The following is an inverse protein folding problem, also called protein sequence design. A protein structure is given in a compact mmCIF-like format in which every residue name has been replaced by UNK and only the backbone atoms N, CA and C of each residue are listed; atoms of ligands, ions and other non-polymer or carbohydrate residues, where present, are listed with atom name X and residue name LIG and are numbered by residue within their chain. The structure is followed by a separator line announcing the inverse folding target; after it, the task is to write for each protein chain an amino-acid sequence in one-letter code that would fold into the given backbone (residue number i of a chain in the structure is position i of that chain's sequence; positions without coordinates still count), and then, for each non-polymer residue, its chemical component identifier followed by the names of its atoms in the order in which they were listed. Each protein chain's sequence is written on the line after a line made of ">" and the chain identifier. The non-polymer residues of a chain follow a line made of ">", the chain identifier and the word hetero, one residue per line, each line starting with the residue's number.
data_IF_956162903350
#
_entry.id   IF_956162903350
#
_cell.length_a   1.000
_cell.length_b   1.000
_cell.length_c   1.000
_cell.angle_alpha   90.00
_cell.angle_beta   90.00
_cell.angle_gamma   90.00
#
_symmetry.space_group_name_H-M   'P 1'
#
loop_
_entity.id
_entity.type
_entity.pdbx_description
1 polymer ?
#
# COMPACT_ATOMS: atom_id res chain seq x y z
N UNK A 1 -71.60 -19.40 17.54
CA UNK A 1 -70.89 -18.04 18.19
C UNK A 1 -69.68 -18.91 19.37
N UNK A 2 -68.59 -19.57 18.60
CA UNK A 2 -67.69 -18.87 18.30
C UNK A 2 -66.43 -18.04 19.36
N UNK A 3 -65.16 -18.88 19.65
CA UNK A 3 -64.13 -18.30 20.50
C UNK A 3 -63.83 -19.54 20.89
N UNK A 4 -62.89 -20.57 20.25
CA UNK A 4 -61.61 -20.44 19.92
C UNK A 4 -60.46 -19.80 20.40
N UNK A 5 -59.53 -20.40 21.74
CA UNK A 5 -58.48 -19.82 22.16
C UNK A 5 -57.74 -21.30 21.74
N UNK A 6 -56.72 -20.73 21.00
CA UNK A 6 -55.77 -21.05 20.52
C UNK A 6 -54.29 -20.36 21.30
N UNK A 7 -53.60 -20.85 22.03
CA UNK A 7 -52.35 -20.59 22.41
C UNK A 7 -50.87 -21.47 21.52
N UNK A 8 -50.86 -20.70 20.70
CA UNK A 8 -49.84 -20.21 19.48
C UNK A 8 -47.91 -19.87 20.67
N UNK A 9 -47.16 -20.58 21.49
CA UNK A 9 -46.39 -20.43 21.83
C UNK A 9 -44.99 -20.19 20.33
N UNK A 10 -44.74 -19.50 19.85
CA UNK A 10 -44.07 -19.14 19.13
C UNK A 10 -42.41 -18.89 19.56
N UNK A 11 -41.85 -20.00 19.64
CA UNK A 11 -40.23 -19.86 20.00
C UNK A 11 -39.05 -18.72 18.82
N UNK A 12 -38.73 -17.22 19.41
CA UNK A 12 -37.91 -16.56 18.30
C UNK A 12 -36.25 -17.16 19.16
N UNK A 13 -36.47 -18.14 18.18
CA UNK A 13 -34.47 -18.02 18.53
C UNK A 13 -33.83 -16.92 17.70
N UNK A 14 -33.63 -16.10 18.25
CA UNK A 14 -32.43 -15.16 17.68
C UNK A 14 -31.19 -15.41 18.00
N UNK A 15 -30.68 -16.14 16.91
CA UNK A 15 -29.27 -16.72 16.40
C UNK A 15 -28.44 -16.04 15.77
N UNK A 16 -27.77 -14.62 16.69
CA UNK A 16 -26.45 -13.86 16.13
C UNK A 16 -25.95 -14.93 14.63
N UNK A 17 -25.84 -14.68 13.74
CA UNK A 17 -25.12 -14.93 13.10
C UNK A 17 -24.43 -13.62 12.66
N UNK A 18 -23.52 -13.88 13.19
CA UNK A 18 -21.79 -12.83 12.74
C UNK A 18 -21.34 -13.59 11.68
N UNK A 19 -21.69 -13.36 10.30
CA UNK A 19 -21.27 -13.31 8.96
C UNK A 19 -19.70 -12.67 9.33
N UNK A 20 -19.26 -12.92 9.72
CA UNK A 20 -17.47 -12.38 9.52
C UNK A 20 -17.25 -13.49 8.25
N UNK A 21 -17.55 -12.35 6.66
CA UNK A 21 -16.99 -12.66 5.91
C UNK A 21 -15.16 -12.73 5.79
N UNK A 22 -14.77 -14.25 5.86
CA UNK A 22 -13.46 -14.36 5.82
C UNK A 22 -13.25 -14.01 4.26
N UNK A 23 -12.74 -12.71 3.73
CA UNK A 23 -12.45 -12.93 2.53
C UNK A 23 -11.06 -13.71 2.23
N UNK A 24 -11.65 -14.79 1.65
CA UNK A 24 -10.39 -15.99 0.98
C UNK A 24 -9.49 -15.75 -0.20
N UNK A 25 -8.55 -15.10 0.45
CA UNK A 25 -7.63 -14.91 -1.07
C UNK A 25 -7.46 -16.77 -1.63
N UNK A 26 -7.94 -16.80 -2.75
CA UNK A 26 -7.35 -18.27 -3.05
C UNK A 26 -6.04 -18.49 -3.08
N UNK A 27 -5.02 -18.99 -2.86
CA UNK A 27 -3.77 -19.32 -3.74
C UNK A 27 -3.52 -19.25 -4.78
N UNK A 28 -3.19 -18.51 -5.36
CA UNK A 28 -3.42 -17.90 -6.58
C UNK A 28 -2.45 -18.66 -7.61
N UNK A 29 -2.54 -18.91 -8.60
CA UNK A 29 -1.42 -19.23 -10.32
C UNK A 29 -0.92 -17.91 -10.50
N UNK A 30 0.67 -18.26 -10.07
CA UNK A 30 1.63 -17.67 -10.62
C UNK A 30 1.26 -16.86 -11.63
N UNK A 31 0.89 -17.30 -12.59
CA UNK A 31 0.58 -16.23 -13.65
C UNK A 31 -1.17 -15.68 -14.05
N UNK A 32 -1.40 -15.55 -12.61
CA UNK A 32 -2.47 -14.76 -12.84
C UNK A 32 -2.36 -12.75 -12.78
N UNK A 33 -2.79 -12.05 -13.55
CA UNK A 33 -2.91 -11.01 -13.80
C UNK A 33 -4.12 -9.79 -12.84
N UNK A 34 -3.50 -9.41 -11.60
CA UNK A 34 -4.32 -8.83 -10.76
C UNK A 34 -5.65 -8.04 -11.40
N UNK A 35 -6.79 -8.59 -10.81
CA UNK A 35 -8.13 -7.43 -11.34
C UNK A 35 -7.57 -6.23 -10.59
N UNK A 36 -8.63 -4.95 -11.33
CA UNK A 36 -8.41 -3.93 -10.69
C UNK A 36 -9.09 -3.75 -9.41
N UNK A 37 -10.06 -4.64 -9.32
CA UNK A 37 -10.70 -4.56 -7.84
C UNK A 37 -9.73 -5.65 -6.71
N UNK A 38 -9.02 -6.48 -7.60
CA UNK A 38 -8.11 -7.37 -6.59
C UNK A 38 -6.97 -6.45 -6.15
N UNK A 39 -6.39 -5.10 -7.06
CA UNK A 39 -5.47 -3.92 -6.70
C UNK A 39 -6.06 -3.08 -5.72
N UNK A 40 -7.38 -2.83 -5.96
CA UNK A 40 -8.34 -1.86 -4.79
C UNK A 40 -8.93 -2.21 -3.63
N UNK A 41 -8.69 -3.90 -3.23
CA UNK A 41 -8.70 -4.22 -2.30
C UNK A 41 -7.43 -4.46 -1.23
N UNK A 42 -6.15 -4.68 -2.17
CA UNK A 42 -5.25 -4.50 -1.38
C UNK A 42 -4.91 -3.24 -1.20
N UNK A 43 -4.96 -2.59 -1.93
CA UNK A 43 -4.65 -0.84 -1.20
C UNK A 43 -5.88 -0.12 -0.14
N UNK A 44 -6.60 -0.75 -0.39
CA UNK A 44 -7.90 -0.73 0.78
C UNK A 44 -7.12 -1.12 2.36
N UNK A 45 -6.68 -2.49 2.21
CA UNK A 45 -6.12 -3.10 3.35
C UNK A 45 -4.66 -2.49 3.75
N UNK A 46 -3.85 -1.88 3.03
CA UNK A 46 -3.01 -0.95 3.39
C UNK A 46 -2.99 0.29 4.10
N UNK A 47 -4.22 1.18 3.21
CA UNK A 47 -4.66 2.08 3.74
C UNK A 47 -5.15 1.98 5.20
N UNK A 48 -5.81 1.05 5.58
CA UNK A 48 -6.55 0.32 7.15
C UNK A 48 -5.14 0.36 7.90
N UNK A 49 -4.39 -0.71 7.43
CA UNK A 49 -3.02 -1.08 7.93
C UNK A 49 -2.14 0.39 8.47
N UNK A 50 -2.41 1.30 7.45
CA UNK A 50 -0.82 2.22 8.36
C UNK A 50 -2.14 3.49 9.13
N UNK A 51 -3.79 3.42 8.64
CA UNK A 51 -3.99 4.48 9.29
C UNK A 51 -4.96 4.18 10.69
N UNK A 52 -5.16 2.84 11.08
CA UNK A 52 -4.97 2.00 11.99
C UNK A 52 -4.18 1.17 12.93
N UNK A 53 -2.96 1.59 12.55
CA UNK A 53 -1.57 1.18 13.25
C UNK A 53 -1.84 -0.07 13.31
N UNK A 54 -2.45 -1.29 12.61
CA UNK A 54 -2.65 -2.36 12.37
C UNK A 54 -1.47 -3.13 12.06
N UNK A 55 -0.18 -3.02 12.80
CA UNK A 55 1.08 -4.02 12.39
C UNK A 55 0.87 -5.54 11.89
N UNK A 56 -0.16 -6.28 12.19
CA UNK A 56 -0.37 -7.06 11.78
C UNK A 56 -1.09 -7.50 10.72
N UNK A 57 -1.88 -6.55 10.32
CA UNK A 57 -2.16 -6.23 8.85
C UNK A 57 -1.41 -5.74 8.16
N UNK A 58 -0.45 -4.87 8.39
CA UNK A 58 0.57 -4.41 7.52
C UNK A 58 1.62 -5.92 7.01
N UNK A 59 1.95 -6.93 8.15
CA UNK A 59 3.08 -7.74 7.94
C UNK A 59 2.43 -8.54 7.11
N UNK A 60 0.79 -8.96 7.48
CA UNK A 60 0.49 -9.54 5.80
C UNK A 60 0.25 -9.22 4.74
N UNK A 61 0.23 -7.96 4.50
CA UNK A 61 0.47 -7.52 3.43
C UNK A 61 1.90 -7.78 2.68
N UNK A 62 2.83 -7.42 3.46
CA UNK A 62 4.10 -7.36 2.95
C UNK A 62 5.07 -8.91 2.34
N UNK A 63 5.56 -8.95 2.13
CA UNK A 63 6.35 -10.23 1.40
C UNK A 63 7.38 -10.58 2.40
N UNK A 64 7.07 -12.23 2.53
CA UNK A 64 7.34 -12.65 3.52
C UNK A 64 9.29 -12.87 3.67
N UNK A 65 9.50 -12.87 2.43
CA UNK A 65 11.29 -12.89 2.02
C UNK A 65 11.84 -11.31 2.19
N UNK A 66 11.11 -10.38 2.71
CA UNK A 66 11.42 -9.12 3.03
C UNK A 66 11.09 -7.69 1.91
N UNK A 67 11.02 -6.94 2.38
CA UNK A 67 10.73 -5.82 1.73
C UNK A 67 11.50 -4.70 1.44
N UNK A 68 11.97 -4.29 0.57
CA UNK A 68 13.30 -3.07 -0.29
C UNK A 68 12.84 -2.00 0.77
N UNK A 69 13.41 -0.94 1.21
CA UNK A 69 13.59 0.41 1.70
C UNK A 69 14.16 1.07 0.85
N UNK A 70 13.98 2.19 0.09
CA UNK A 70 14.62 2.76 -0.10
C UNK A 70 14.54 4.41 0.46
N UNK A 71 15.31 4.86 0.73
CA UNK A 71 15.15 6.44 0.89
C UNK A 71 16.22 7.20 0.45
N UNK A 72 15.90 8.39 -0.26
CA UNK A 72 16.59 8.96 -1.16
C UNK A 72 16.71 10.80 -0.94
N UNK A 73 17.70 11.24 -0.77
CA UNK A 73 17.78 12.94 -0.48
C UNK A 73 17.81 13.75 -1.49
N UNK A 74 16.68 14.30 -2.41
CA UNK A 74 16.83 14.86 -3.87
C UNK A 74 16.96 16.20 -3.70
N UNK A 75 17.35 17.01 -2.51
CA UNK A 75 17.75 18.06 -1.62
C UNK A 75 19.03 18.04 -1.15
N UNK A 76 19.65 16.92 -0.76
CA UNK A 76 20.76 16.76 -0.11
C UNK A 76 20.65 16.35 1.53
N UNK A 77 21.10 15.63 2.09
CA UNK A 77 21.17 15.09 3.65
C UNK A 77 20.74 16.25 4.07
N UNK A 78 19.31 15.93 4.82
CA UNK A 78 19.22 16.67 6.37
C UNK A 78 19.32 15.68 7.59
N UNK A 79 20.58 16.61 8.21
CA UNK A 79 21.67 15.91 8.60
C UNK A 79 20.93 14.89 10.43
N UNK A 80 19.73 14.72 10.36
CA UNK A 80 19.16 13.86 11.23
C UNK A 80 18.76 12.68 10.47
N UNK A 81 18.07 12.63 9.25
CA UNK A 81 17.90 11.47 8.28
C UNK A 81 19.04 10.62 8.60
N UNK A 82 19.74 10.79 8.73
CA UNK A 82 21.12 9.96 7.96
C UNK A 82 20.96 9.70 6.53
N UNK A 83 22.51 8.68 6.21
CA UNK A 83 22.62 8.64 4.90
C UNK A 83 21.42 8.45 3.94
N UNK A 84 21.74 8.25 2.52
CA UNK A 84 20.66 7.62 2.08
C UNK A 84 20.56 6.30 2.62
N UNK A 85 18.94 5.39 2.20
CA UNK A 85 18.82 4.11 2.78
C UNK A 85 18.63 3.19 1.18
N UNK A 86 19.41 2.16 0.95
CA UNK A 86 18.96 1.36 0.23
C UNK A 86 19.12 -0.15 0.67
N UNK A 87 18.46 -1.05 0.89
CA UNK A 87 18.62 -2.18 2.00
C UNK A 87 17.38 -3.02 2.15
N UNK A 88 17.12 -4.26 2.21
CA UNK A 88 16.11 -5.23 2.41
C UNK A 88 16.02 -5.86 3.51
N UNK A 89 14.84 -5.17 4.09
CA UNK A 89 14.11 -5.09 5.56
C UNK A 89 13.17 -6.52 5.83
N UNK A 90 13.17 -7.05 7.04
CA UNK A 90 12.47 -8.37 7.29
C UNK A 90 11.19 -7.20 7.68
N UNK A 91 9.71 -7.43 6.76
CA UNK A 91 8.94 -6.85 7.74
C UNK A 91 8.37 -7.10 9.32
N UNK A 92 8.94 -8.02 9.66
CA UNK A 92 8.00 -7.82 11.14
C UNK A 92 9.16 -7.47 12.21
N UNK A 93 10.61 -6.59 11.81
CA UNK A 93 11.04 -5.61 12.52
C UNK A 93 10.11 -4.37 12.73
N UNK A 94 8.64 -4.08 12.13
CA UNK A 94 8.26 -2.77 12.38
C UNK A 94 7.83 -2.90 13.81
N UNK A 95 7.71 -1.84 14.68
CA UNK A 95 7.08 -1.55 15.53
C UNK A 95 5.91 -1.06 15.60
N UNK A 96 5.10 -1.00 16.67
CA UNK A 96 4.29 -0.35 17.05
C UNK A 96 3.33 1.14 16.31
N UNK A 97 4.17 1.49 16.01
CA UNK A 97 4.29 2.95 15.55
C UNK A 97 4.39 2.86 13.60
N UNK A 98 4.07 1.73 13.32
CA UNK A 98 4.61 1.45 11.77
C UNK A 98 5.99 2.07 11.58
N UNK A 99 7.04 2.22 12.08
CA UNK A 99 8.33 2.74 11.66
C UNK A 99 9.22 1.35 11.80
N UNK A 100 10.49 1.27 11.08
CA UNK A 100 11.15 0.39 11.12
C UNK A 100 12.58 1.11 11.69
N UNK A 101 13.24 0.71 12.73
CA UNK A 101 14.45 0.75 13.33
C UNK A 101 15.27 1.30 12.14
N UNK A 102 16.23 2.16 11.85
CA UNK A 102 17.54 2.17 11.30
C UNK A 102 18.54 2.57 12.06
N UNK A 103 19.44 1.58 12.53
CA UNK A 103 20.67 2.19 13.31
C UNK A 103 20.94 3.33 12.49
N UNK A 104 21.38 4.63 13.71
CA UNK A 104 22.07 5.43 14.17
C UNK A 104 21.09 6.27 13.06
N UNK A 105 20.16 6.69 12.78
CA UNK A 105 19.44 7.18 11.70
C UNK A 105 18.11 7.31 12.19
N UNK A 106 16.83 8.71 11.84
CA UNK A 106 15.87 8.76 12.06
C UNK A 106 14.84 7.27 11.40
N UNK A 107 13.91 6.43 12.28
CA UNK A 107 13.29 5.38 11.60
C UNK A 107 12.26 5.56 10.44
N UNK A 108 12.88 4.39 9.44
CA UNK A 108 11.48 5.03 8.03
C UNK A 108 10.10 5.17 8.48
N UNK A 109 9.62 5.96 8.92
CA UNK A 109 8.22 5.91 8.96
C UNK A 109 7.03 6.22 8.36
N UNK A 110 6.28 4.69 7.54
CA UNK A 110 5.19 4.99 6.76
C UNK A 110 4.16 5.68 6.98
N UNK A 111 3.60 6.54 8.04
CA UNK A 111 2.59 7.18 8.39
C UNK A 111 3.57 8.74 8.18
N UNK A 112 4.73 9.01 8.10
CA UNK A 112 5.44 9.97 7.54
C UNK A 112 5.35 10.35 5.85
N UNK A 113 5.35 9.15 5.55
CA UNK A 113 5.18 8.91 3.56
C UNK A 113 3.64 9.01 3.43
N UNK A 114 2.97 8.45 4.11
CA UNK A 114 1.63 8.27 3.50
C UNK A 114 0.30 8.92 4.75
N UNK A 115 -0.01 10.46 4.02
CA UNK A 115 -0.52 10.88 5.03
C UNK A 115 -1.98 11.30 4.58
N UNK A 116 -2.25 10.72 3.43
CA UNK A 116 -3.85 11.48 2.92
C UNK A 116 -4.71 9.75 3.09
N UNK A 117 -3.79 8.79 3.87
CA UNK A 117 -4.75 7.34 4.46
C UNK A 117 -5.34 7.96 5.73
N UNK A 118 -6.77 7.67 5.89
CA UNK A 118 -7.59 6.57 4.81
C UNK A 118 -7.90 7.41 3.61
N UNK A 119 -7.96 6.49 2.14
CA UNK A 119 -8.65 6.52 1.04
C UNK A 119 -10.35 6.74 1.10
N UNK A 120 -11.16 7.39 0.98
CA UNK A 120 -12.40 7.26 1.01
C UNK A 120 -12.90 6.43 -0.49
N UNK A 121 -12.07 6.36 -1.18
CA UNK A 121 -12.58 5.47 -2.17
C UNK A 121 -11.45 5.11 -3.34
N UNK A 122 -10.63 3.73 -3.32
CA UNK A 122 -9.60 3.78 -4.04
C UNK A 122 -9.87 3.71 -5.79
N UNK A 123 -11.62 3.56 -6.17
CA UNK A 123 -11.90 3.65 -7.25
C UNK A 123 -11.95 4.66 -7.62
N UNK A 124 -11.99 6.01 -6.98
CA UNK A 124 -11.48 7.51 -7.73
C UNK A 124 -10.57 7.81 -7.36
N UNK A 125 -9.44 6.88 -7.20
CA UNK A 125 -7.87 7.36 -7.54
C UNK A 125 -7.52 7.50 -8.68
N UNK A 126 -6.95 8.65 -9.28
CA UNK A 126 -5.64 8.34 -10.48
C UNK A 126 -5.61 7.45 -10.90
N UNK A 127 -5.46 6.74 -12.11
CA UNK A 127 -4.48 5.89 -12.71
C UNK A 127 -3.68 6.27 -13.27
N UNK A 128 -2.48 5.84 -13.29
CA UNK A 128 -1.51 6.08 -14.16
C UNK A 128 -0.60 4.72 -15.01
N UNK A 129 0.10 5.48 -16.26
CA UNK A 129 1.05 3.91 -16.82
C UNK A 129 2.25 4.18 -16.02
N UNK A 130 2.75 3.11 -15.06
CA UNK A 130 3.98 3.21 -14.69
C UNK A 130 5.53 2.98 -16.05
N UNK A 131 6.44 3.58 -16.04
CA UNK A 131 7.46 3.75 -17.45
C UNK A 131 8.11 2.05 -17.38
N UNK A 132 8.04 1.75 -18.44
CA UNK A 132 8.54 0.29 -18.50
C UNK A 132 9.80 -0.23 -17.54
N UNK A 133 11.03 0.75 -18.12
CA UNK A 133 12.26 0.58 -17.46
C UNK A 133 12.22 0.32 -15.74
N UNK A 134 11.08 0.10 -15.18
CA UNK A 134 10.65 0.15 -13.92
C UNK A 134 10.98 -2.07 -13.82
N UNK A 135 11.19 -2.21 -15.06
CA UNK A 135 10.53 -4.11 -15.04
C UNK A 135 12.35 -4.46 -14.82
N UNK A 136 12.99 -3.78 -15.39
CA UNK A 136 14.76 -4.17 -15.27
C UNK A 136 15.55 -3.50 -14.59
N UNK A 137 14.96 -2.26 -13.52
CA UNK A 137 16.01 -1.84 -12.72
C UNK A 137 15.60 -2.09 -10.95
N UNK A 138 16.92 -1.86 -10.74
CA UNK A 138 16.44 -1.84 -8.72
C UNK A 138 16.21 -0.61 -7.99
N UNK A 139 15.43 -0.52 -7.30
CA UNK A 139 14.51 0.26 -6.82
C UNK A 139 14.30 1.40 -6.39
N UNK A 140 15.96 1.09 -5.94
CA UNK A 140 17.18 2.48 -5.50
C UNK A 140 17.35 3.76 -6.87
N UNK A 141 16.90 2.87 -8.08
CA UNK A 141 16.93 3.68 -9.26
C UNK A 141 15.82 4.10 -9.79
N UNK A 142 14.46 4.13 -9.70
CA UNK A 142 13.17 4.41 -9.69
C UNK A 142 12.76 6.06 -9.72
N UNK A 143 13.74 6.66 -9.13
CA UNK A 143 12.80 8.27 -8.91
C UNK A 143 12.88 8.58 -10.41
N UNK A 144 13.74 8.36 -11.33
CA UNK A 144 13.52 8.84 -12.79
C UNK A 144 12.40 8.46 -13.27
N UNK A 145 12.19 7.03 -13.23
CA UNK A 145 10.92 6.53 -13.94
C UNK A 145 9.72 6.80 -13.55
N UNK A 146 9.72 7.30 -11.92
CA UNK A 146 8.53 7.44 -10.84
C UNK A 146 8.15 8.88 -11.17
N UNK A 147 9.08 9.86 -11.41
CA UNK A 147 9.01 11.40 -12.16
C UNK A 147 8.41 11.22 -13.33
N UNK A 148 8.66 10.76 -14.28
CA UNK A 148 8.52 10.33 -15.48
C UNK A 148 6.92 10.06 -15.76
N UNK A 149 6.46 8.79 -14.83
CA UNK A 149 5.24 8.34 -14.81
C UNK A 149 4.01 9.48 -14.64
N UNK A 150 4.64 10.24 -13.52
CA UNK A 150 3.71 11.30 -12.89
C UNK A 150 4.16 13.00 -13.74
N UNK A 151 4.77 12.90 -14.89
CA UNK A 151 4.94 14.22 -15.34
C UNK A 151 3.47 14.12 -15.98
N UNK A 152 2.82 15.37 -16.39
CA UNK A 152 1.53 16.09 -16.71
C UNK A 152 0.74 15.52 -16.37
N UNK A 153 0.68 15.18 -15.13
CA UNK A 153 -0.61 15.46 -13.54
C UNK A 153 -0.54 17.00 -13.16
N UNK A 154 -1.44 17.97 -13.53
CA UNK A 154 -1.89 19.05 -12.92
C UNK A 154 -0.88 19.21 -12.00
N UNK A 155 -0.05 20.03 -11.52
CA UNK A 155 1.32 19.79 -10.58
C UNK A 155 0.22 19.37 -9.48
N UNK A 156 1.06 18.42 -8.83
CA UNK A 156 0.91 17.52 -7.63
C UNK A 156 0.85 18.87 -6.13
N UNK A 157 -0.19 19.72 -5.81
CA UNK A 157 -0.10 21.00 -5.05
C UNK A 157 -0.35 20.37 -3.94
N UNK A 158 -0.90 19.07 -4.08
CA UNK A 158 -1.57 18.52 -2.50
C UNK A 158 -0.87 17.59 -2.01
N UNK A 159 0.08 16.55 -2.94
CA UNK A 159 0.59 14.96 -2.60
C UNK A 159 -1.14 14.02 -2.52
N UNK A 160 -1.77 14.41 -3.49
CA UNK A 160 -3.53 13.61 -3.92
C UNK A 160 -2.68 12.06 -3.88
N UNK A 161 -3.16 10.98 -4.16
CA UNK A 161 -2.80 9.59 -3.81
C UNK A 161 -3.10 9.29 -5.56
N UNK A 162 -2.11 9.09 -5.96
CA UNK A 162 -2.06 8.60 -7.35
C UNK A 162 -1.61 6.74 -7.47
N UNK A 163 -1.97 5.86 -8.33
CA UNK A 163 -1.83 4.58 -8.36
C UNK A 163 -1.34 4.33 -9.74
N UNK A 164 -0.17 3.91 -9.46
CA UNK A 164 0.53 3.62 -11.36
C UNK A 164 0.63 2.38 -11.28
N UNK A 165 0.70 1.47 -12.44
CA UNK A 165 0.73 0.22 -12.94
C UNK A 165 1.29 -0.06 -14.21
N UNK A 166 2.75 -0.94 -13.72
CA UNK A 166 3.50 -1.55 -15.50
C UNK A 166 2.54 -1.85 -16.17
N UNK A 167 3.37 -2.04 -17.47
CA UNK A 167 2.31 -2.49 -18.65
C UNK A 167 1.66 -4.07 -18.79
N UNK A 168 3.07 -4.88 -17.84
CA UNK A 168 2.64 -6.03 -17.91
C UNK A 168 1.87 -6.45 -16.31
N UNK A 169 1.53 -5.44 -15.75
CA UNK A 169 1.09 -5.45 -14.46
C UNK A 169 1.91 -6.61 -13.55
N UNK A 170 3.11 -6.63 -13.27
CA UNK A 170 4.29 -6.69 -12.38
C UNK A 170 3.88 -6.11 -11.27
N UNK A 171 4.16 -4.49 -11.37
CA UNK A 171 4.04 -3.97 -10.21
C UNK A 171 3.01 -2.95 -10.32
N UNK A 172 2.47 -2.57 -8.85
CA UNK A 172 1.30 -1.75 -8.85
C UNK A 172 1.38 -0.80 -7.51
N UNK A 173 1.67 0.30 -7.88
CA UNK A 173 2.33 1.96 -7.03
C UNK A 173 1.31 2.48 -6.14
N UNK A 174 1.16 2.53 -5.21
CA UNK A 174 0.28 3.62 -4.43
C UNK A 174 1.51 4.09 -4.15
N UNK A 175 0.92 5.55 -4.55
CA UNK A 175 2.38 6.96 -4.85
C UNK A 175 1.44 8.06 -4.12
N UNK A 176 1.44 8.96 -2.78
CA UNK A 176 1.41 9.83 -2.35
C UNK A 176 2.46 11.19 -2.57
N UNK A 177 2.84 11.55 -4.14
CA UNK A 177 4.26 12.31 -3.96
C UNK A 177 3.75 13.74 -4.91
N UNK A 178 4.60 14.69 -5.37
CA UNK A 178 4.70 15.64 -6.04
C UNK A 178 5.66 16.04 -6.04
N UNK A 179 6.14 16.86 -7.44
CA UNK A 179 7.01 17.45 -8.16
C UNK A 179 6.87 19.01 -8.04
N UNK A 180 8.30 19.39 -7.34
CA UNK A 180 8.52 20.97 -7.17
C UNK A 180 9.95 21.21 -7.80
N UNK A 181 9.60 21.98 -8.30
CA UNK A 181 11.07 22.41 -9.25
C UNK A 181 11.71 21.58 -10.10
N UNK A 182 10.85 20.32 -10.41
CA UNK A 182 11.49 19.44 -11.20
C UNK A 182 12.05 18.49 -10.46
N UNK A 183 11.85 18.39 -8.70
CA UNK A 183 12.35 17.65 -7.99
C UNK A 183 10.80 17.24 -7.41
N UNK A 184 11.29 15.38 -7.75
CA UNK A 184 9.84 14.43 -7.24
C UNK A 184 10.25 14.23 -5.61
N UNK A 185 9.45 14.58 -4.99
CA UNK A 185 9.34 14.11 -3.40
C UNK A 185 7.76 13.42 -3.07
N UNK A 186 8.15 12.26 -2.06
CA UNK A 186 7.22 11.62 -1.83
C UNK A 186 6.99 10.16 -1.83
N UNK A 187 6.17 9.79 -0.92
CA UNK A 187 6.26 7.98 -0.63
C UNK A 187 5.51 7.12 -1.60
N UNK A 188 6.28 6.17 -1.97
CA UNK A 188 5.71 5.43 -2.77
C UNK A 188 5.63 3.79 -2.24
N UNK A 189 4.51 3.19 -2.18
CA UNK A 189 4.33 1.29 -1.89
C UNK A 189 4.65 0.76 -3.22
N UNK A 190 4.94 -0.10 -3.47
CA UNK A 190 5.21 -0.92 -4.49
C UNK A 190 4.96 -2.16 -4.34
N UNK A 191 3.95 -2.90 -4.99
CA UNK A 191 3.30 -4.21 -4.31
C UNK A 191 3.57 -5.14 -6.05
N UNK A 192 3.71 -6.54 -5.76
CA UNK A 192 3.82 -7.11 -7.12
C UNK A 192 3.25 -8.39 -6.60
N UNK A 193 3.43 -8.84 -7.41
CA UNK A 193 2.27 -10.58 -7.62
C UNK A 193 3.74 -11.43 -7.14
N UNK A 194 3.39 -12.40 -6.18
CA UNK A 194 4.19 -13.05 -5.66
C UNK A 194 3.90 -14.31 -5.29
N UNK A 195 3.81 -15.41 -5.77
CA UNK A 195 3.13 -16.19 -5.28
C UNK A 195 1.73 -16.45 -5.39
N UNK A 196 1.54 -15.64 -6.36
CA UNK A 196 -0.40 -16.03 -6.86
C UNK A 196 -0.88 -14.29 -5.65
N UNK A 197 -0.15 -13.70 -5.00
CA UNK A 197 -0.84 -12.72 -4.01
C UNK A 197 -0.09 -11.41 -4.33
N UNK A 198 -0.99 -10.67 -4.18
CA UNK A 198 -0.33 -8.95 -4.62
C UNK A 198 0.64 -8.60 -3.06
N UNK A 199 1.75 -8.39 -3.06
CA UNK A 199 2.20 -8.08 -1.77
C UNK A 199 3.39 -6.72 -1.77
N UNK A 200 3.28 -6.35 -0.86
CA UNK A 200 4.24 -5.40 -0.75
C UNK A 200 5.39 -5.40 -1.19
N UNK A 201 6.38 -4.95 -1.61
CA UNK A 201 7.96 -5.72 -1.98
C UNK A 201 8.73 -4.33 -1.75
N UNK A 202 8.15 -3.00 -1.77
CA UNK A 202 9.25 -2.27 -1.48
C UNK A 202 8.52 -0.79 -1.26
N UNK A 203 9.14 -0.19 -0.19
CA UNK A 203 8.62 1.53 0.15
C UNK A 203 9.58 2.25 -0.20
N UNK A 204 9.39 3.43 -0.99
CA UNK A 204 10.00 4.78 -1.64
C UNK A 204 9.76 5.45 -1.37
N UNK A 205 10.80 6.36 -0.39
CA UNK A 205 10.63 7.69 0.20
C UNK A 205 11.61 8.63 -0.82
N UNK A 206 11.50 9.64 -1.39
CA UNK A 206 11.94 10.49 -1.66
C UNK A 206 11.91 11.78 -1.06
N UNK A 207 13.02 12.51 -0.58
CA UNK A 207 12.80 13.66 -0.05
C UNK A 207 13.26 14.79 -0.54
#
# INVERSE_FOLDING_TARGET
>A
MIARIFVFLTFVFFACGCSAEKKYYPAGDPNHIASSSDIDAVFESFSDAVSEKNVELFINLANPKGIHLVRKFTSGTLGGRGPELSERIDPKKINAKLQFPIKDQIPYSIRIQFQELPVKSFKAISRQVLAADVETSNFDRWAPYLKESLRGTTESANRAPIILSSANSKYHVYAEAQIIDDILVGGFAVFAMTDGKLQLVALIELL
#
